data_IF_318421114093
#
_entry.id   IF_318421114093
#
_cell.length_a   1.000
_cell.length_b   1.000
_cell.length_c   1.000
_cell.angle_alpha   90.00
_cell.angle_beta   90.00
_cell.angle_gamma   90.00
#
_symmetry.space_group_name_H-M   'P 1'
#
loop_
_entity.id
_entity.type
_entity.pdbx_description
1 polymer ?
#
# COMPACT_ATOMS: atom_id res chain seq x y z
N UNK A 1 -20.77 -22.08 -66.19
CA UNK A 1 -20.51 -22.45 -64.75
C UNK A 1 -19.29 -21.93 -63.86
N UNK A 2 -19.42 -20.41 -63.17
CA UNK A 2 -18.88 -19.66 -62.47
C UNK A 2 -18.62 -20.28 -61.22
N UNK A 3 -17.93 -20.85 -60.77
CA UNK A 3 -16.95 -21.15 -59.67
C UNK A 3 -16.25 -20.00 -58.33
N UNK A 4 -17.36 -19.82 -57.95
CA UNK A 4 -17.35 -18.96 -56.31
C UNK A 4 -16.61 -19.93 -55.64
N UNK A 5 -15.25 -19.38 -55.29
CA UNK A 5 -14.19 -19.43 -54.02
C UNK A 5 -14.36 -18.23 -52.96
N UNK A 6 -14.80 -19.23 -52.11
CA UNK A 6 -15.30 -18.47 -50.80
C UNK A 6 -14.06 -18.66 -50.17
N UNK A 7 -13.39 -17.69 -49.86
CA UNK A 7 -11.98 -17.81 -48.90
C UNK A 7 -12.31 -17.27 -47.76
N UNK A 8 -12.17 -18.29 -46.56
CA UNK A 8 -12.50 -18.22 -45.21
C UNK A 8 -11.51 -17.18 -44.30
N UNK A 9 -11.69 -16.26 -44.62
CA UNK A 9 -10.97 -15.28 -43.68
C UNK A 9 -10.71 -15.50 -41.83
N UNK A 10 -9.76 -16.55 -41.48
CA UNK A 10 -9.76 -16.97 -40.13
C UNK A 10 -9.05 -16.22 -39.61
N UNK A 11 -9.93 -15.18 -38.73
CA UNK A 11 -9.31 -14.15 -38.36
C UNK A 11 -8.38 -14.75 -37.31
N UNK A 12 -7.23 -15.15 -36.93
CA UNK A 12 -6.19 -15.27 -35.90
C UNK A 12 -6.61 -14.05 -34.87
N UNK A 13 -7.77 -14.48 -34.02
CA UNK A 13 -7.81 -13.80 -32.27
C UNK A 13 -6.60 -14.14 -31.55
N UNK A 14 -5.60 -13.01 -31.62
CA UNK A 14 -4.00 -13.07 -31.01
C UNK A 14 -4.76 -12.67 -29.68
N UNK A 15 -5.56 -13.14 -28.79
CA UNK A 15 -5.87 -12.38 -27.12
C UNK A 15 -4.40 -12.51 -26.79
N UNK A 16 -4.58 -11.14 -26.92
CA UNK A 16 -3.33 -10.48 -25.60
C UNK A 16 -3.57 -11.19 -24.41
N UNK A 17 -2.89 -12.19 -23.66
CA UNK A 17 -2.64 -12.68 -22.62
C UNK A 17 -1.93 -11.29 -22.18
N UNK A 18 -2.70 -10.27 -21.51
CA UNK A 18 -2.09 -9.42 -20.45
C UNK A 18 -1.36 -10.23 -19.51
N UNK A 19 -0.12 -9.77 -18.74
CA UNK A 19 0.00 -10.68 -18.15
C UNK A 19 -0.03 -10.14 -17.20
N UNK A 20 -0.71 -10.92 -16.31
CA UNK A 20 -1.61 -11.17 -14.84
C UNK A 20 -0.48 -10.83 -13.77
N UNK A 21 -0.40 -10.15 -13.28
CA UNK A 21 0.41 -9.66 -12.09
C UNK A 21 0.32 -10.60 -11.16
N UNK A 22 1.85 -11.04 -11.11
CA UNK A 22 2.00 -12.06 -10.01
C UNK A 22 2.90 -11.81 -8.52
N UNK A 23 2.10 -12.68 -7.75
CA UNK A 23 3.11 -12.19 -6.63
C UNK A 23 3.89 -12.57 -6.16
N UNK A 24 5.38 -12.65 -5.89
CA UNK A 24 6.40 -13.77 -5.40
C UNK A 24 6.98 -13.45 -4.46
N UNK A 25 7.35 -14.41 -3.98
CA UNK A 25 7.94 -14.61 -2.68
C UNK A 25 9.15 -13.78 -2.46
N UNK A 26 9.50 -13.58 -3.70
CA UNK A 26 11.71 -12.79 -3.58
C UNK A 26 11.13 -11.36 -3.48
N UNK A 27 10.20 -10.88 -4.03
CA UNK A 27 9.82 -9.67 -4.18
C UNK A 27 8.35 -9.32 -3.24
N UNK A 28 7.66 -9.68 -2.61
CA UNK A 28 6.37 -9.52 -2.09
C UNK A 28 6.37 -9.77 -0.36
N UNK A 29 7.15 -11.00 -0.14
CA UNK A 29 7.62 -11.37 0.90
C UNK A 29 8.06 -10.04 1.88
N UNK A 30 7.43 -9.84 3.40
CA UNK A 30 8.25 -9.27 3.46
C UNK A 30 9.83 -9.63 4.59
N UNK A 31 10.67 -8.83 4.81
CA UNK A 31 12.00 -9.33 5.18
C UNK A 31 12.07 -8.13 6.21
N UNK A 32 13.42 -8.66 7.33
CA UNK A 32 14.15 -7.39 8.05
C UNK A 32 14.59 -5.82 7.77
N UNK A 33 14.07 -4.92 8.36
CA UNK A 33 14.66 -3.79 8.12
C UNK A 33 13.15 -3.07 6.33
N UNK A 34 12.03 -3.80 6.06
CA UNK A 34 11.08 -3.29 5.51
C UNK A 34 10.50 -2.66 6.10
N UNK A 35 9.96 -1.61 5.56
CA UNK A 35 8.71 -0.74 6.08
C UNK A 35 7.56 0.04 5.39
N UNK A 36 6.47 -0.06 6.57
CA UNK A 36 4.91 0.37 5.22
C UNK A 36 4.40 1.21 6.25
N UNK A 37 3.91 1.98 5.62
CA UNK A 37 3.51 3.24 6.24
C UNK A 37 1.81 3.25 5.11
N UNK A 38 0.75 3.83 6.01
CA UNK A 38 -0.44 3.64 5.60
C UNK A 38 -1.07 5.04 5.92
N UNK A 39 -2.24 5.53 4.94
CA UNK A 39 -2.82 6.74 5.39
C UNK A 39 -4.32 6.34 5.14
N UNK A 40 -4.95 6.34 5.95
CA UNK A 40 -6.32 5.99 6.03
C UNK A 40 -6.99 6.94 5.62
N UNK A 41 -8.51 6.45 4.74
CA UNK A 41 -9.21 6.89 4.27
C UNK A 41 -10.60 6.35 4.43
N UNK A 42 -12.06 7.92 4.73
CA UNK A 42 -13.41 7.18 4.93
C UNK A 42 -13.75 6.24 3.82
N UNK A 43 -14.35 5.24 4.09
CA UNK A 43 -15.07 4.58 3.07
C UNK A 43 -16.47 4.29 3.71
N UNK A 44 -17.54 4.49 2.24
CA UNK A 44 -19.17 4.79 2.89
C UNK A 44 -19.20 3.49 2.36
N UNK A 45 -19.66 2.98 3.71
CA UNK A 45 -20.81 1.60 3.80
C UNK A 45 -19.56 0.42 3.20
N UNK A 46 -20.38 -0.57 3.24
CA UNK A 46 -19.67 -2.03 2.55
C UNK A 46 -19.98 -1.53 0.90
N UNK A 47 -18.41 -1.43 0.42
CA UNK A 47 -18.32 -1.11 -1.34
C UNK A 47 -18.47 -2.76 -1.68
N UNK A 48 -18.83 -2.96 -2.80
CA UNK A 48 -18.75 -4.19 -3.51
C UNK A 48 -17.90 -4.08 -4.26
N UNK A 49 -17.28 -5.24 -4.07
CA UNK A 49 -15.56 -5.30 -5.09
C UNK A 49 -15.95 -6.56 -5.87
N UNK A 50 -15.72 -5.89 -7.21
CA UNK A 50 -16.13 -7.07 -8.64
C UNK A 50 -14.60 -7.30 -8.31
N UNK A 51 -14.78 -8.57 -9.08
CA UNK A 51 -14.31 -10.06 -9.10
C UNK A 51 -13.64 -10.13 -10.58
N UNK A 52 -12.57 -11.15 -11.21
CA UNK A 52 -12.56 -11.64 -12.40
C UNK A 52 -11.72 -9.92 -12.92
N UNK A 53 -11.34 -10.94 -14.42
CA UNK A 53 -10.22 -10.14 -15.23
C UNK A 53 -10.99 -8.83 -15.63
N UNK A 54 -9.98 -7.93 -16.05
CA UNK A 54 -10.52 -7.20 -16.83
C UNK A 54 -11.00 -6.08 -15.97
N UNK A 55 -11.16 -6.09 -15.20
CA UNK A 55 -11.96 -5.16 -13.59
C UNK A 55 -11.52 -3.25 -13.50
N UNK A 56 -12.19 -2.63 -13.64
CA UNK A 56 -11.89 -1.15 -12.66
C UNK A 56 -12.51 -0.96 -11.69
N UNK A 57 -11.16 -0.73 -10.60
CA UNK A 57 -12.23 -0.25 -9.04
C UNK A 57 -11.72 1.14 -9.28
N UNK A 58 -12.74 1.81 -9.24
CA UNK A 58 -12.35 3.33 -8.42
C UNK A 58 -13.22 3.71 -6.82
N UNK A 59 -11.79 4.63 -6.67
CA UNK A 59 -12.33 4.77 -5.13
C UNK A 59 -12.06 6.45 -5.55
N UNK A 60 -11.48 6.89 -6.02
CA UNK A 60 -11.44 8.53 -6.59
C UNK A 60 -11.68 9.31 -5.48
N UNK A 61 -13.34 8.86 -5.30
CA UNK A 61 -14.01 9.69 -4.51
C UNK A 61 -13.77 9.72 -2.80
N UNK A 62 -12.81 8.70 -2.38
CA UNK A 62 -12.58 8.40 -1.39
C UNK A 62 -12.05 9.98 -0.75
N UNK A 63 -12.33 9.98 0.97
CA UNK A 63 -11.48 10.98 1.42
C UNK A 63 -10.48 10.74 2.11
N UNK A 64 -9.41 11.49 2.54
CA UNK A 64 -8.64 10.76 3.60
C UNK A 64 -8.84 11.65 4.74
N UNK A 65 -8.87 10.42 5.96
CA UNK A 65 -8.95 10.88 7.64
C UNK A 65 -7.68 11.14 8.36
N UNK A 66 -7.55 11.31 9.62
CA UNK A 66 -6.30 11.55 10.32
C UNK A 66 -5.99 10.16 10.87
N UNK A 67 -5.99 9.38 10.26
CA UNK A 67 -5.68 7.72 10.45
C UNK A 67 -3.99 7.59 9.62
N UNK A 68 -2.98 7.00 10.68
CA UNK A 68 -2.28 6.95 9.96
C UNK A 68 -1.95 5.88 10.72
N UNK A 69 -1.03 4.55 10.03
CA UNK A 69 -0.77 3.44 10.31
C UNK A 69 0.97 2.98 9.96
N UNK A 70 1.71 2.58 10.57
CA UNK A 70 3.13 2.52 10.04
C UNK A 70 3.53 0.87 10.79
N UNK A 71 4.22 0.24 10.13
CA UNK A 71 4.81 -1.14 10.48
C UNK A 71 6.21 -1.13 9.72
N UNK A 72 6.64 -2.04 10.80
CA UNK A 72 8.62 -1.69 10.71
C UNK A 72 8.97 -3.59 11.05
N UNK A 73 9.27 -4.19 9.65
CA UNK A 73 9.64 -5.83 10.03
C UNK A 73 11.13 -5.65 10.78
N UNK A 74 11.14 -6.82 11.73
CA UNK A 74 12.78 -6.47 12.46
C UNK A 74 12.50 -8.23 12.97
N UNK A 75 13.97 -8.36 13.41
CA UNK A 75 13.94 -9.85 13.86
C UNK A 75 13.44 -10.04 15.05
N UNK A 76 12.99 -11.22 15.45
CA UNK A 76 12.63 -11.22 16.13
C UNK A 76 13.31 -12.00 17.77
N UNK A 77 14.47 -11.18 17.78
CA UNK A 77 15.09 -11.04 19.24
C UNK A 77 15.37 -9.60 19.48
N UNK A 78 14.97 -8.48 18.83
CA UNK A 78 14.31 -7.53 18.80
C UNK A 78 13.28 -7.21 19.80
N UNK A 79 12.09 -8.17 19.87
CA UNK A 79 11.11 -8.06 20.36
C UNK A 79 10.89 -9.32 21.21
N UNK A 80 10.88 -8.73 22.57
CA UNK A 80 11.22 -10.20 23.41
C UNK A 80 9.75 -10.80 23.83
N UNK A 81 8.76 -10.39 23.40
CA UNK A 81 7.46 -10.99 23.41
C UNK A 81 7.70 -12.18 22.23
N UNK A 82 8.14 -12.17 21.20
CA UNK A 82 8.87 -13.32 20.36
C UNK A 82 8.93 -14.42 20.92
N UNK A 83 9.49 -14.68 21.89
CA UNK A 83 9.92 -16.03 22.96
C UNK A 83 8.84 -17.11 23.14
N UNK A 84 7.42 -16.17 22.66
CA UNK A 84 5.93 -16.79 23.03
C UNK A 84 6.26 -17.29 22.01
N UNK A 85 6.43 -17.59 20.53
CA UNK A 85 5.85 -18.03 19.44
C UNK A 85 7.09 -18.73 18.74
N UNK A 86 7.27 -20.34 18.79
CA UNK A 86 7.88 -20.79 18.38
C UNK A 86 7.98 -21.14 16.79
N UNK A 87 9.56 -20.49 16.27
CA UNK A 87 9.54 -20.90 14.89
C UNK A 87 9.09 -19.78 14.12
N UNK A 88 8.92 -18.42 15.08
CA UNK A 88 9.20 -16.77 14.55
C UNK A 88 10.65 -16.96 13.65
N UNK A 89 10.20 -16.22 12.27
CA UNK A 89 11.78 -15.82 11.95
C UNK A 89 11.21 -14.34 11.37
N UNK A 90 10.62 -13.64 11.67
CA UNK A 90 10.23 -11.82 11.43
C UNK A 90 9.06 -11.63 12.08
N UNK A 91 9.03 -10.38 12.53
CA UNK A 91 8.31 -9.62 13.49
C UNK A 91 7.39 -7.98 12.71
N UNK A 92 6.58 -8.37 12.64
CA UNK A 92 5.68 -6.97 12.18
C UNK A 92 5.62 -6.00 13.69
N UNK A 93 6.05 -4.92 13.80
CA UNK A 93 6.46 -4.19 14.68
C UNK A 93 5.45 -2.86 14.74
N UNK A 94 3.84 -2.45 14.75
CA UNK A 94 2.98 -2.12 14.12
C UNK A 94 3.21 -0.47 15.21
N UNK A 95 4.23 -0.39 16.06
CA UNK A 95 3.89 0.70 17.36
C UNK A 95 3.41 0.65 18.28
N UNK A 96 3.67 1.14 19.45
CA UNK A 96 2.72 1.27 20.61
C UNK A 96 2.90 -0.29 21.29
N UNK A 97 3.50 -1.16 21.07
CA UNK A 97 3.43 -2.77 21.43
C UNK A 97 2.47 -3.68 21.02
N UNK A 98 2.09 -3.09 19.74
CA UNK A 98 1.21 -3.87 18.76
C UNK A 98 2.31 -5.02 17.72
N UNK A 99 1.96 -6.09 17.78
CA UNK A 99 2.94 -6.97 17.16
C UNK A 99 2.57 -7.91 16.20
N UNK A 100 2.70 -8.59 15.33
CA UNK A 100 2.56 -9.60 14.33
C UNK A 100 4.05 -10.51 14.49
N UNK A 101 3.79 -11.69 14.75
CA UNK A 101 4.94 -12.58 14.56
C UNK A 101 4.48 -13.67 13.44
N UNK A 102 5.61 -13.49 12.03
CA UNK A 102 5.52 -14.38 11.56
C UNK A 102 6.49 -15.00 11.17
N UNK A 103 6.11 -16.59 10.35
CA UNK A 103 6.94 -17.73 10.21
C UNK A 103 7.63 -17.71 8.66
N UNK A 104 8.12 -17.26 7.63
CA UNK A 104 8.57 -17.88 6.59
C UNK A 104 9.13 -18.65 6.73
N UNK A 105 8.54 -19.80 5.26
CA UNK A 105 9.26 -21.11 4.80
C UNK A 105 9.48 -21.04 3.42
N UNK A 106 9.68 -22.36 3.13
CA UNK A 106 10.61 -22.27 1.64
C UNK A 106 9.07 -21.68 0.77
N UNK A 107 7.85 -22.20 0.66
CA UNK A 107 7.03 -21.66 -0.02
C UNK A 107 5.58 -20.91 0.83
N UNK A 108 5.80 -20.91 1.74
CA UNK A 108 4.65 -20.11 2.98
C UNK A 108 5.19 -18.94 4.02
N UNK A 109 4.24 -18.64 3.77
CA UNK A 109 4.32 -17.20 4.65
C UNK A 109 3.39 -17.44 5.83
N UNK A 110 3.22 -17.40 7.40
CA UNK A 110 2.44 -18.01 8.68
C UNK A 110 2.57 -16.99 9.51
N UNK A 111 1.12 -16.73 9.51
CA UNK A 111 1.35 -15.69 11.02
C UNK A 111 0.95 -17.12 12.13
N UNK A 112 1.80 -16.83 13.18
CA UNK A 112 1.92 -17.33 14.10
C UNK A 112 1.08 -16.72 15.32
N UNK A 113 0.65 -15.62 15.29
CA UNK A 113 -0.29 -14.92 16.27
C UNK A 113 0.33 -13.92 16.13
N UNK A 114 -1.32 -12.43 17.02
CA UNK A 114 -0.18 -11.33 17.55
C UNK A 114 0.11 -11.10 19.06
N UNK A 115 0.53 -9.98 19.28
CA UNK A 115 0.52 -9.61 20.72
C UNK A 115 0.28 -7.83 20.64
N UNK A 116 -0.43 -7.52 21.88
CA UNK A 116 -0.51 -6.15 22.00
C UNK A 116 -0.14 -6.22 23.87
N UNK A 117 -0.62 -4.88 24.19
CA UNK A 117 0.25 -4.41 25.77
C UNK A 117 -1.15 -5.37 26.78
N UNK A 118 -2.21 -5.66 25.93
CA UNK A 118 -3.07 -6.31 26.75
C UNK A 118 -3.77 -7.88 26.58
N UNK A 119 -3.09 -8.37 25.43
CA UNK A 119 -3.84 -9.30 24.88
C UNK A 119 -2.55 -10.48 23.69
N UNK A 120 -2.63 -11.31 23.67
CA UNK A 120 -1.85 -12.11 23.03
C UNK A 120 -2.82 -13.09 22.11
N UNK A 121 -2.55 -13.53 20.86
CA UNK A 121 -3.22 -14.41 20.24
C UNK A 121 -2.24 -15.28 19.96
N UNK A 122 -1.95 -16.47 20.12
CA UNK A 122 -0.84 -17.58 20.27
C UNK A 122 -1.37 -18.80 19.26
N UNK A 123 -1.37 -18.96 18.09
CA UNK A 123 -1.72 -19.96 17.32
C UNK A 123 -0.99 -20.99 17.13
N UNK A 124 -0.45 -21.81 18.83
CA UNK A 124 0.25 -22.47 18.92
C UNK A 124 -0.06 -24.28 18.83
N UNK A 125 -1.79 -24.13 18.05
CA UNK A 125 -2.18 -25.55 17.57
C UNK A 125 -1.86 -25.38 16.35
N UNK A 126 -2.45 -24.56 15.32
CA UNK A 126 -1.78 -24.40 14.34
C UNK A 126 -1.82 -22.81 13.69
N UNK A 127 -0.41 -22.43 12.84
CA UNK A 127 -0.14 -21.25 12.26
C UNK A 127 -1.53 -21.47 11.32
N UNK A 128 -1.52 -19.57 10.98
CA UNK A 128 -2.82 -19.47 9.76
C UNK A 128 -1.51 -18.64 8.59
N UNK A 129 -1.88 -20.01 7.43
CA UNK A 129 -1.35 -19.92 6.01
C UNK A 129 -1.54 -18.47 5.59
N UNK A 130 -0.94 -17.00 5.27
CA UNK A 130 -1.72 -16.14 4.43
C UNK A 130 -0.92 -16.18 3.51
N UNK A 131 0.48 -16.57 2.83
CA UNK A 131 0.36 -16.79 1.83
C UNK A 131 1.23 -18.33 1.12
N UNK A 132 0.64 -18.70 -0.07
CA UNK A 132 1.31 -19.50 -0.33
C UNK A 132 1.57 -19.20 -1.42
N UNK A 133 3.10 -18.82 -2.04
CA UNK A 133 3.56 -18.21 -2.93
C UNK A 133 3.70 -19.43 -4.71
N UNK A 134 3.68 -18.51 -5.80
CA UNK A 134 3.21 -17.43 -5.92
C UNK A 134 2.09 -17.25 -5.86
N UNK A 135 0.93 -16.24 -5.80
CA UNK A 135 0.00 -15.75 -5.89
C UNK A 135 -0.43 -14.66 -7.21
N UNK A 136 -1.33 -15.50 -8.21
CA UNK A 136 -1.87 -14.80 -8.95
C UNK A 136 -3.76 -15.19 -9.24
N UNK A 137 -3.98 -14.09 -10.61
CA UNK A 137 -5.29 -14.32 -10.35
C UNK A 137 -5.69 -15.87 -10.27
N UNK A 138 -6.83 -16.25 -9.43
CA UNK A 138 -7.56 -17.58 -10.07
C UNK A 138 -6.63 -18.62 -8.63
N UNK A 139 -5.89 -18.28 -7.90
CA UNK A 139 -5.14 -18.98 -6.68
C UNK A 139 -6.23 -18.49 -6.16
N UNK A 140 -6.06 -20.07 -5.27
CA UNK A 140 -7.23 -19.97 -4.36
C UNK A 140 -6.19 -20.79 -2.73
N UNK A 141 -6.42 -20.52 -1.63
CA UNK A 141 -5.71 -21.49 -0.17
C UNK A 141 -7.09 -21.25 0.59
N UNK A 142 -7.10 -22.24 1.18
CA UNK A 142 -8.09 -21.76 2.80
C UNK A 142 -6.63 -22.90 3.22
N UNK A 143 -7.05 -22.69 4.73
CA UNK A 143 -6.26 -23.00 5.87
C UNK A 143 -7.25 -22.94 7.35
N UNK A 144 -6.72 -23.54 8.01
CA UNK A 144 -7.39 -23.86 9.12
C UNK A 144 -6.34 -23.67 10.65
N UNK A 145 -6.55 -22.66 11.83
CA UNK A 145 -5.66 -22.52 12.92
C UNK A 145 -6.44 -22.22 13.66
N UNK A 146 -5.56 -22.73 14.92
CA UNK A 146 -6.09 -22.92 16.62
C UNK A 146 -4.88 -22.27 17.52
N UNK A 147 -5.14 -22.17 18.65
CA UNK A 147 -4.64 -21.51 19.37
C UNK A 147 -5.19 -20.91 20.82
N UNK A 148 -4.56 -20.41 21.43
CA UNK A 148 -4.52 -19.65 22.67
C UNK A 148 -4.61 -18.01 22.88
N UNK A 149 -5.67 -17.87 23.77
CA UNK A 149 -5.85 -16.08 23.90
C UNK A 149 -5.02 -15.73 25.11
N UNK A 150 -4.30 -15.27 25.84
CA UNK A 150 -3.90 -14.64 27.09
C UNK A 150 -3.69 -13.17 27.38
N UNK A 151 -3.64 -13.00 28.45
CA UNK A 151 -3.45 -11.73 29.40
C UNK A 151 -4.64 -11.02 29.95
N UNK A 152 -5.20 -9.75 29.55
CA UNK A 152 -6.78 -9.30 30.74
C UNK A 152 -8.03 -10.54 30.05
N UNK A 153 -7.98 -11.87 29.23
CA UNK A 153 -9.10 -12.48 29.31
C UNK A 153 -7.68 -13.79 29.01
N UNK A 154 -8.33 -15.09 28.93
CA UNK A 154 -7.90 -15.92 28.81
C UNK A 154 -8.47 -16.82 28.02
N UNK A 155 -8.55 -17.90 27.15
CA UNK A 155 -9.45 -18.78 26.64
C UNK A 155 -8.43 -19.72 25.45
N UNK A 156 -9.31 -19.92 24.44
CA UNK A 156 -8.87 -20.70 23.40
C UNK A 156 -9.36 -19.64 21.70
N UNK A 157 -8.84 -20.06 21.00
CA UNK A 157 -9.74 -19.65 19.38
C UNK A 157 -9.31 -20.91 18.10
N UNK A 158 -10.39 -20.60 17.56
CA UNK A 158 -10.34 -21.45 16.18
C UNK A 158 -10.69 -20.36 14.97
N UNK A 159 -9.95 -21.05 13.61
CA UNK A 159 -10.04 -19.97 12.82
C UNK A 159 -9.87 -20.09 11.42
N UNK A 160 -10.44 -19.85 10.16
CA UNK A 160 -10.01 -20.33 8.72
C UNK A 160 -10.29 -19.08 8.37
N UNK A 161 -8.99 -19.14 7.54
CA UNK A 161 -8.51 -18.22 6.41
C UNK A 161 -8.56 -18.63 5.15
N UNK A 162 -9.46 -17.62 4.44
CA UNK A 162 -9.60 -18.25 2.87
C UNK A 162 -8.72 -16.98 1.72
N UNK A 163 -7.91 -17.58 1.18
CA UNK A 163 -6.71 -16.03 0.37
C UNK A 163 -7.31 -16.48 -1.10
N UNK A 164 -7.63 -15.58 -1.94
CA UNK A 164 -7.93 -16.30 -3.37
C UNK A 164 -7.37 -14.63 -4.43
N UNK A 165 -6.42 -14.83 -5.11
CA UNK A 165 -6.46 -14.22 -6.33
C UNK A 165 -7.40 -13.92 -7.25
N UNK A 166 -8.34 -13.08 -6.79
CA UNK A 166 -9.59 -12.58 -6.96
C UNK A 166 -10.12 -12.05 -8.56
N UNK A 167 -9.09 -11.03 -8.73
CA UNK A 167 -9.27 -10.19 -9.53
C UNK A 167 -8.14 -9.71 -10.36
N UNK A 168 -8.16 -9.01 -11.92
CA UNK A 168 -7.13 -8.52 -12.14
C UNK A 168 -7.89 -7.10 -13.28
N UNK A 169 -6.69 -5.98 -13.23
CA UNK A 169 -7.43 -4.67 -13.95
C UNK A 169 -6.73 -3.38 -13.70
N UNK A 170 -7.31 -2.27 -13.28
CA UNK A 170 -6.98 -1.07 -13.46
C UNK A 170 -7.92 -0.74 -12.06
N UNK A 171 -6.67 -0.11 -10.85
CA UNK A 171 -7.11 0.57 -9.98
C UNK A 171 -7.34 2.24 -10.06
N UNK A 172 -8.25 2.72 -9.51
CA UNK A 172 -8.05 4.49 -9.15
C UNK A 172 -8.14 4.62 -7.77
N UNK A 173 -6.96 5.17 -7.49
CA UNK A 173 -6.98 5.28 -6.21
C UNK A 173 -7.72 7.19 -5.64
N UNK A 174 -8.03 6.98 -4.65
CA UNK A 174 -7.98 8.16 -3.99
C UNK A 174 -7.12 9.37 -4.86
N UNK A 175 -7.52 10.47 -5.10
CA UNK A 175 -7.25 11.61 -5.84
C UNK A 175 -7.02 11.46 -7.59
N UNK A 176 -7.39 10.21 -8.02
CA UNK A 176 -7.66 10.00 -9.50
C UNK A 176 -6.54 9.54 -9.97
N UNK A 177 -5.31 9.04 -9.70
CA UNK A 177 -4.49 8.50 -10.07
C UNK A 177 -4.79 6.77 -10.43
N UNK A 178 -4.57 6.31 -11.45
CA UNK A 178 -4.97 4.99 -12.12
C UNK A 178 -3.34 4.24 -12.05
N UNK A 179 -3.31 2.98 -11.64
CA UNK A 179 -2.54 1.79 -11.52
C UNK A 179 -3.55 0.67 -12.81
N UNK A 180 -2.87 0.29 -13.82
CA UNK A 180 -3.08 -0.83 -14.57
C UNK A 180 -1.99 -2.25 -14.17
N UNK A 181 -2.46 -3.54 -14.35
CA UNK A 181 -1.82 -4.29 -13.66
C UNK A 181 -1.89 -4.74 -12.84
N UNK A 182 -3.06 -4.34 -12.09
CA UNK A 182 -3.29 -4.91 -10.73
C UNK A 182 -3.75 -6.55 -10.60
N UNK A 183 -3.78 -6.64 -9.58
CA UNK A 183 -4.14 -8.21 -8.74
C UNK A 183 -4.71 -7.91 -7.74
N UNK A 184 -5.81 -8.00 -7.73
CA UNK A 184 -6.88 -7.72 -6.40
C UNK A 184 -6.10 -9.47 -5.72
N UNK A 185 -6.14 -9.55 -4.20
CA UNK A 185 -5.84 -10.40 -3.63
C UNK A 185 -7.26 -10.39 -2.47
N UNK A 186 -8.59 -11.25 -2.22
CA UNK A 186 -8.97 -10.98 -1.44
C UNK A 186 -9.05 -12.17 -0.22
N UNK A 187 -8.80 -11.88 0.85
CA UNK A 187 -8.92 -12.38 2.30
C UNK A 187 -10.23 -12.74 2.78
N UNK A 188 -10.93 -13.76 3.25
CA UNK A 188 -11.85 -14.10 4.38
C UNK A 188 -11.34 -14.94 5.60
N UNK A 189 -11.42 -14.01 6.61
CA UNK A 189 -11.11 -14.92 7.96
C UNK A 189 -12.09 -14.43 8.68
N UNK A 190 -12.78 -16.38 9.17
CA UNK A 190 -13.47 -16.03 10.70
C UNK A 190 -12.90 -16.95 11.33
N UNK A 191 -13.08 -16.33 12.61
CA UNK A 191 -12.58 -16.21 14.12
C UNK A 191 -13.40 -16.62 15.19
N UNK A 192 -13.23 -17.98 15.89
CA UNK A 192 -14.14 -18.35 16.91
C UNK A 192 -12.73 -17.84 18.72
N UNK A 193 -13.43 -16.93 19.29
CA UNK A 193 -12.37 -17.15 20.43
C UNK A 193 -13.72 -17.12 21.42
N UNK A 194 -13.59 -18.32 22.58
CA UNK A 194 -13.93 -18.74 23.46
C UNK A 194 -12.94 -18.44 25.25
N UNK A 195 -13.44 -17.59 25.43
CA UNK A 195 -13.10 -17.01 26.87
C UNK A 195 -13.80 -17.88 27.82
N UNK A 196 -12.16 -17.89 28.51
CA UNK A 196 -12.55 -19.20 30.18
C UNK A 196 -13.68 -18.63 30.89
N UNK A 197 -13.48 -16.93 31.52
CA UNK A 197 -13.80 -16.71 32.42
C UNK A 197 -13.84 -14.69 32.14
N UNK A 198 -15.17 -14.58 32.21
CA UNK A 198 -16.31 -15.02 32.27
C UNK A 198 -16.77 -15.98 30.94
N UNK A 199 -17.44 -17.18 31.17
CA UNK A 199 -17.22 -17.89 29.70
C UNK A 199 -18.24 -17.10 28.93
N UNK A 200 -17.33 -16.84 27.68
CA UNK A 200 -18.09 -16.19 26.42
C UNK A 200 -17.45 -16.49 25.40
N UNK A 201 -18.60 -16.77 24.21
CA UNK A 201 -18.15 -17.25 22.42
C UNK A 201 -18.21 -15.77 21.76
N UNK A 202 -17.15 -15.20 21.03
CA UNK A 202 -17.00 -14.32 20.33
C UNK A 202 -17.11 -14.76 18.92
N UNK A 203 -17.62 -14.35 17.82
CA UNK A 203 -17.30 -14.96 16.61
C UNK A 203 -16.71 -13.75 15.90
N UNK A 204 -15.99 -13.47 15.00
CA UNK A 204 -15.56 -12.08 14.38
C UNK A 204 -14.99 -12.79 13.01
N UNK A 205 -15.43 -12.28 12.20
CA UNK A 205 -15.70 -12.38 10.60
C UNK A 205 -14.81 -10.57 9.94
N UNK A 206 -14.01 -11.48 9.09
CA UNK A 206 -13.30 -10.55 8.14
C UNK A 206 -12.96 -10.37 6.82
N UNK A 207 -13.59 -9.39 6.22
CA UNK A 207 -12.61 -9.44 4.66
C UNK A 207 -11.65 -8.13 4.40
N UNK A 208 -10.82 -8.66 3.79
CA UNK A 208 -9.98 -7.75 3.00
C UNK A 208 -10.01 -7.97 1.30
N UNK A 209 -9.95 -6.59 0.85
CA UNK A 209 -9.55 -6.39 -0.26
C UNK A 209 -8.23 -5.80 -0.51
N UNK A 210 -7.32 -6.71 -1.10
CA UNK A 210 -6.20 -5.93 -1.21
C UNK A 210 -5.56 -6.38 -2.47
N UNK A 211 -4.85 -4.87 -3.58
CA UNK A 211 -4.89 -4.12 -4.19
C UNK A 211 -2.95 -4.14 -4.75
N UNK A 212 -2.68 -5.07 -5.39
CA UNK A 212 -1.10 -5.04 -5.47
C UNK A 212 -1.27 -5.00 -6.85
N UNK A 213 0.36 -4.05 -7.20
CA UNK A 213 0.97 -3.69 -8.39
C UNK A 213 2.29 -4.27 -8.58
N UNK A 214 2.83 -4.28 -9.48
CA UNK A 214 4.20 -5.16 -9.75
C UNK A 214 5.56 -4.44 -9.28
N UNK A 215 5.09 -2.79 -9.69
CA UNK A 215 6.35 -2.10 -8.76
C UNK A 215 6.39 -1.99 -7.32
N UNK A 216 5.86 -2.52 -6.58
CA UNK A 216 5.45 -2.43 -5.36
C UNK A 216 5.23 -3.62 -4.54
N UNK A 217 6.69 -3.53 -3.57
CA UNK A 217 6.31 -4.84 -2.93
C UNK A 217 5.44 -4.64 -2.06
N UNK A 218 4.91 -3.33 -1.39
CA UNK A 218 3.67 -4.01 -0.27
C UNK A 218 2.09 -3.51 -1.18
N UNK A 219 1.03 -3.56 -0.75
CA UNK A 219 -0.03 -3.40 -1.60
C UNK A 219 -0.29 -2.10 -1.77
N UNK A 220 -0.51 -1.79 -2.71
CA UNK A 220 -1.13 -0.04 -3.02
C UNK A 220 -2.33 0.40 -1.99
N UNK A 221 -3.11 -0.37 -2.01
CA UNK A 221 -4.35 -0.10 -1.15
C UNK A 221 -5.23 -1.45 -0.28
N UNK A 222 -5.74 -1.14 0.80
CA UNK A 222 -6.15 -2.50 1.54
C UNK A 222 -7.72 -2.30 1.39
N UNK A 223 -9.12 -2.68 1.62
CA UNK A 223 -10.14 -2.50 2.22
C UNK A 223 -10.49 -3.45 3.19
N UNK A 224 -10.31 -3.34 4.68
CA UNK A 224 -10.97 -4.23 5.14
C UNK A 224 -12.41 -4.12 5.87
N UNK A 225 -13.11 -5.10 6.18
CA UNK A 225 -14.69 -5.16 6.67
C UNK A 225 -13.93 -6.02 7.85
N UNK A 226 -15.03 -5.76 8.96
CA UNK A 226 -14.77 -6.47 10.17
C UNK A 226 -15.97 -6.53 10.95
N UNK A 227 -16.84 -7.73 11.37
CA UNK A 227 -17.93 -8.19 11.95
C UNK A 227 -17.90 -8.50 12.87
N UNK A 228 -17.97 -8.71 14.16
CA UNK A 228 -17.76 -9.00 15.82
C UNK A 228 -19.54 -9.08 16.02
N UNK A 229 -20.79 -9.18 14.86
CA UNK A 229 -22.21 -9.54 15.52
C UNK A 229 -23.25 -8.41 15.60
N UNK A 230 -22.50 -6.98 15.53
CA UNK A 230 -22.90 -5.75 15.50
C UNK A 230 -23.13 -4.98 14.16
N UNK A 231 -22.73 -5.58 13.13
CA UNK A 231 -22.84 -5.11 11.52
C UNK A 231 -21.10 -4.96 11.15
N UNK A 232 -20.89 -4.63 10.04
CA UNK A 232 -19.53 -4.63 9.34
C UNK A 232 -19.03 -3.24 9.51
N UNK A 233 -17.57 -3.07 10.31
CA UNK A 233 -16.96 -1.78 10.35
C UNK A 233 -16.25 -1.74 9.90
N UNK A 234 -15.85 -1.15 8.63
CA UNK A 234 -14.80 -1.12 7.44
C UNK A 234 -13.30 0.27 7.83
N UNK A 235 -12.30 0.00 7.19
CA UNK A 235 -11.19 0.71 7.14
C UNK A 235 -10.63 0.54 5.47
N UNK A 236 -9.97 1.64 5.59
CA UNK A 236 -9.46 1.88 3.84
C UNK A 236 -8.31 2.58 4.03
N UNK A 237 -6.99 1.85 3.57
CA UNK A 237 -5.98 2.06 3.92
C UNK A 237 -5.34 2.26 2.70
N UNK A 238 -4.36 3.62 2.19
CA UNK A 238 -3.59 4.03 1.19
C UNK A 238 -2.11 3.90 1.69
N UNK A 239 -1.11 3.36 0.88
CA UNK A 239 0.10 2.90 1.05
C UNK A 239 1.09 4.61 0.95
N UNK A 240 1.13 4.90 2.12
CA UNK A 240 1.71 6.18 1.83
C UNK A 240 3.20 6.53 0.76
N UNK A 241 3.94 5.60 0.58
CA UNK A 241 5.04 5.76 -0.39
C UNK A 241 4.19 6.15 -1.94
N UNK A 242 2.95 6.00 -2.19
CA UNK A 242 1.98 6.34 -3.05
C UNK A 242 1.53 8.23 -3.23
N UNK A 243 1.27 8.10 -1.98
CA UNK A 243 1.16 9.42 -2.24
C UNK A 243 1.98 10.21 -1.71
N UNK A 244 3.14 10.02 -1.23
CA UNK A 244 4.56 11.14 -1.10
C UNK A 244 5.38 11.37 -2.76
N UNK A 245 5.01 10.52 -3.57
CA UNK A 245 5.45 10.14 -5.37
C UNK A 245 3.96 10.65 -6.03
N UNK A 246 2.88 10.97 -5.38
CA UNK A 246 1.87 11.10 -6.04
C UNK A 246 2.09 12.96 -6.60
N UNK A 247 2.60 13.89 -7.36
CA UNK A 247 1.91 14.53 -7.72
C UNK A 247 0.71 15.44 -7.74
N UNK A 248 0.51 16.09 -6.71
CA UNK A 248 -0.84 16.62 -6.65
C UNK A 248 -1.47 17.12 -7.92
N UNK A 249 -1.97 16.85 -9.21
CA UNK A 249 -2.14 17.20 -9.97
C UNK A 249 -2.89 18.94 -10.61
N UNK A 250 -3.67 19.02 -8.98
CA UNK A 250 -3.45 20.61 -8.96
C UNK A 250 -2.55 21.34 -8.29
N UNK A 251 -1.62 20.82 -7.27
CA UNK A 251 -0.08 21.94 -7.06
C UNK A 251 0.88 21.85 -8.20
N UNK A 252 0.94 20.22 -8.70
CA UNK A 252 1.80 20.24 -9.73
C UNK A 252 1.19 21.23 -10.82
N UNK A 253 0.27 21.57 -11.55
CA UNK A 253 -0.60 22.59 -12.69
C UNK A 253 0.11 23.66 -12.02
N UNK A 254 0.07 24.05 -10.67
CA UNK A 254 0.43 25.30 -10.02
C UNK A 254 1.74 25.98 -9.90
N UNK A 255 2.63 25.13 -9.92
CA UNK A 255 4.04 24.81 -9.52
C UNK A 255 4.60 25.55 -11.16
N UNK A 256 5.15 26.45 -11.63
CA UNK A 256 5.60 27.14 -12.46
C UNK A 256 7.53 27.45 -12.09
N UNK A 257 8.10 27.20 -13.14
CA UNK A 257 9.92 27.81 -13.06
C UNK A 257 10.13 28.34 -14.72
N UNK A 258 10.32 29.38 -14.60
CA UNK A 258 10.75 30.13 -15.32
C UNK A 258 11.60 31.40 -15.15
N UNK A 259 12.39 31.90 -16.80
CA UNK A 259 12.57 31.21 -17.67
C UNK A 259 12.81 29.71 -17.69
N UNK A 260 12.87 28.79 -18.87
CA UNK A 260 13.52 27.31 -18.55
C UNK A 260 13.70 27.51 -20.26
N UNK A 261 15.07 27.17 -20.67
CA UNK A 261 16.32 27.89 -20.12
C UNK A 261 16.25 28.77 -19.44
N UNK A 262 17.29 28.89 -18.52
CA UNK A 262 17.94 29.58 -17.31
C UNK A 262 19.41 30.37 -17.35
N UNK A 263 19.92 31.44 -17.23
CA UNK A 263 21.36 32.00 -17.28
C UNK A 263 21.62 31.89 -16.28
N UNK A 264 21.18 33.35 -15.43
CA UNK A 264 21.65 33.62 -13.90
C UNK A 264 20.73 33.72 -13.18
N UNK A 265 19.29 33.54 -13.22
CA UNK A 265 18.39 33.43 -11.98
C UNK A 265 16.70 32.58 -12.79
N UNK A 266 16.13 32.10 -12.35
CA UNK A 266 14.64 31.63 -12.52
C UNK A 266 13.89 32.11 -11.40
N UNK A 267 12.72 32.38 -11.76
CA UNK A 267 11.30 32.61 -10.86
C UNK A 267 10.53 31.19 -10.46
N UNK A 268 10.13 31.01 -9.43
CA UNK A 268 9.64 30.06 -9.57
C UNK A 268 8.19 29.95 -8.60
N UNK A 269 6.80 29.98 -9.35
CA UNK A 269 5.88 30.59 -8.70
C UNK A 269 4.92 29.44 -8.15
N UNK A 270 4.37 29.40 -6.94
CA UNK A 270 3.24 28.14 -6.84
C UNK A 270 1.85 28.81 -5.69
N UNK A 271 0.75 27.82 -5.92
CA UNK A 271 -0.29 28.16 -5.02
C UNK A 271 -0.05 27.59 -3.96
N UNK A 272 -0.22 28.16 -2.62
CA UNK A 272 -0.86 27.54 -1.19
C UNK A 272 -1.80 28.01 -0.61
N UNK A 273 -2.85 27.35 -0.96
CA UNK A 273 -4.13 27.65 -0.20
C UNK A 273 -4.50 26.95 1.19
N UNK A 274 -3.28 26.26 1.75
CA UNK A 274 -3.45 25.71 2.92
C UNK A 274 -2.24 26.57 3.91
N UNK A 275 -1.58 27.99 3.04
CA UNK A 275 -0.47 28.03 3.97
C UNK A 275 0.70 27.15 4.53
N UNK A 276 1.11 26.39 4.17
CA UNK A 276 1.90 25.18 4.18
C UNK A 276 3.37 25.99 4.46
N UNK A 277 4.35 25.49 4.91
CA UNK A 277 5.83 25.77 5.14
C UNK A 277 6.15 24.93 3.60
N UNK A 278 6.54 25.96 3.10
CA UNK A 278 7.37 24.83 1.93
C UNK A 278 8.55 24.74 2.06
N UNK A 279 9.25 24.26 0.72
CA UNK A 279 11.16 23.91 0.65
C UNK A 279 11.08 23.85 -0.73
N UNK A 280 12.30 24.63 -1.19
CA UNK A 280 12.60 23.89 -2.93
C UNK A 280 14.00 23.61 -2.50
N UNK A 281 14.67 22.48 -3.49
CA UNK A 281 15.65 21.89 -3.58
C UNK A 281 15.65 21.67 -4.78
N UNK A 282 17.59 21.87 -5.54
CA UNK A 282 17.31 21.87 -6.58
C UNK A 282 18.81 20.64 -6.45
N UNK A 283 18.42 20.14 -7.30
CA UNK A 283 19.33 18.25 -7.74
C UNK A 283 20.44 18.84 -9.43
N UNK A 284 21.61 18.34 -8.98
CA UNK A 284 22.09 17.90 -10.38
C UNK A 284 22.10 16.87 -11.01
N UNK A 285 22.55 16.56 -12.15
CA UNK A 285 21.74 14.92 -13.22
C UNK A 285 22.07 13.87 -12.72
N UNK A 286 22.98 14.09 -11.17
CA UNK A 286 23.73 12.80 -10.41
C UNK A 286 22.72 12.78 -9.30
N UNK A 287 22.16 13.80 -8.96
CA UNK A 287 20.93 13.52 -7.81
C UNK A 287 21.71 14.35 -6.53
N UNK A 288 22.70 14.99 -6.79
CA UNK A 288 23.51 15.13 -5.41
C UNK A 288 22.25 16.90 -5.52
N UNK A 289 22.57 17.69 -4.39
CA UNK A 289 21.51 18.91 -3.82
C UNK A 289 22.82 19.50 -3.87
N UNK A 290 22.51 20.73 -4.91
CA UNK A 290 23.20 21.07 -5.25
C UNK A 290 22.48 22.92 -4.44
N UNK A 291 21.31 23.07 -4.27
CA UNK A 291 20.90 24.63 -3.11
C UNK A 291 19.30 24.02 -3.02
N UNK A 292 19.32 24.57 -1.29
CA UNK A 292 17.98 24.13 -0.98
C UNK A 292 17.26 25.68 -0.32
N UNK A 293 16.11 25.89 -0.70
CA UNK A 293 15.56 27.44 -0.24
C UNK A 293 14.43 27.61 0.41
N UNK A 294 14.17 27.57 1.32
CA UNK A 294 12.50 27.98 1.97
C UNK A 294 11.92 28.66 1.32
N UNK A 295 10.81 28.43 1.18
CA UNK A 295 9.66 29.38 0.77
C UNK A 295 8.42 30.30 1.52
N UNK A 296 8.81 30.08 2.99
CA UNK A 296 7.94 30.32 3.69
C UNK A 296 6.16 29.57 3.71
N UNK A 297 5.09 30.36 4.03
CA UNK A 297 4.15 29.96 3.97
C UNK A 297 2.87 30.97 3.47
N UNK A 298 3.43 32.17 2.36
CA UNK A 298 2.34 32.67 2.00
C UNK A 298 0.99 31.70 1.16
N UNK A 299 -0.29 32.68 0.92
CA UNK A 299 -0.80 31.79 -0.06
C UNK A 299 -0.56 31.89 -1.40
N UNK A 300 0.15 32.67 -2.20
CA UNK A 300 1.04 32.73 -3.23
C UNK A 300 2.55 32.42 -3.10
N UNK A 301 3.47 31.82 -3.22
CA UNK A 301 4.34 31.52 -3.27
C UNK A 301 5.71 31.89 -4.49
N UNK A 302 5.98 33.37 -4.31
CA UNK A 302 6.83 33.67 -5.71
C UNK A 302 8.15 33.83 -5.09
N UNK A 303 9.50 33.30 -5.92
CA UNK A 303 10.74 33.74 -5.76
C UNK A 303 11.76 33.66 -6.43
N UNK A 304 12.42 34.64 -6.74
CA UNK A 304 13.55 34.69 -7.90
C UNK A 304 14.40 33.83 -6.87
N UNK A 305 15.03 32.60 -7.80
CA UNK A 305 16.57 32.23 -7.18
C UNK A 305 17.61 32.41 -8.31
N UNK A 306 18.43 32.75 -7.96
CA UNK A 306 20.29 32.98 -8.11
C UNK A 306 20.60 31.60 -8.40
N UNK A 307 21.34 31.04 -9.59
CA UNK A 307 21.75 30.29 -10.09
C UNK A 307 22.89 30.38 -10.73
N UNK A 308 23.31 31.36 -10.83
CA UNK A 308 24.83 31.67 -11.39
C UNK A 308 26.35 30.85 -10.94
N UNK A 309 25.92 30.45 -9.85
CA UNK A 309 26.97 29.62 -9.26
C UNK A 309 27.20 28.35 -9.75
N UNK A 310 25.66 28.11 -10.56
CA UNK A 310 25.75 26.36 -11.14
C UNK A 310 25.90 26.99 -12.55
N UNK A 311 27.21 25.42 -12.77
CA UNK A 311 27.19 25.10 -14.60
C UNK A 311 25.94 24.81 -15.30
N UNK A 312 26.23 25.20 -16.69
CA UNK A 312 24.93 24.76 -17.51
C UNK A 312 25.02 23.24 -17.69
N UNK A 313 23.72 22.86 -17.48
CA UNK A 313 23.70 21.67 -17.38
C UNK A 313 22.12 21.70 -17.49
N UNK A 314 21.51 20.23 -16.86
CA UNK A 314 19.99 19.59 -16.60
C UNK A 314 20.01 19.62 -14.77
N UNK A 315 19.31 20.32 -14.42
CA UNK A 315 18.59 20.33 -12.71
C UNK A 315 17.10 19.71 -12.74
N UNK A 316 17.42 19.20 -11.36
CA UNK A 316 16.06 19.08 -10.85
C UNK A 316 15.57 20.07 -9.87
N UNK A 317 14.16 20.45 -10.10
CA UNK A 317 13.88 21.71 -9.14
C UNK A 317 12.86 21.01 -8.72
N UNK A 318 12.99 20.55 -7.15
CA UNK A 318 11.68 19.92 -6.27
C UNK A 318 11.37 20.83 -5.28
N UNK A 319 9.85 20.85 -5.44
CA UNK A 319 9.27 21.42 -3.77
C UNK A 319 8.57 20.81 -3.59
N UNK A 320 8.43 21.12 -2.20
CA UNK A 320 7.80 20.05 -1.35
C UNK A 320 7.20 21.51 -0.45
N UNK A 321 5.84 21.05 -0.20
CA UNK A 321 4.63 22.05 0.60
C UNK A 321 3.43 21.38 1.21
N UNK A 322 3.56 21.76 2.45
CA UNK A 322 3.31 20.11 3.55
C UNK A 322 3.62 18.57 3.16
N UNK A 323 2.22 18.05 2.93
CA UNK A 323 2.68 16.94 2.40
C UNK A 323 2.64 16.90 0.72
N UNK A 324 2.55 17.92 -0.06
CA UNK A 324 2.56 18.01 -0.95
C UNK A 324 4.02 17.96 -1.95
N UNK A 325 4.36 17.35 -3.29
CA UNK A 325 5.72 17.36 -3.76
C UNK A 325 5.36 17.71 -5.52
N UNK A 326 6.49 18.25 -5.99
CA UNK A 326 6.33 18.51 -7.65
C UNK A 326 7.69 18.64 -8.05
N UNK A 327 7.90 18.83 -9.02
CA UNK A 327 9.02 18.83 -9.55
C UNK A 327 8.90 19.01 -11.18
N UNK A 328 10.18 20.28 -11.39
CA UNK A 328 10.39 20.28 -12.65
C UNK A 328 12.28 20.18 -13.05
N UNK A 329 12.36 20.01 -14.29
CA UNK A 329 13.57 20.49 -14.86
C UNK A 329 13.81 21.56 -15.61
N UNK A 330 14.80 22.09 -15.34
CA UNK A 330 15.60 23.16 -15.11
C UNK A 330 16.70 23.43 -16.51
N UNK A 331 16.74 23.58 -17.69
CA UNK A 331 17.95 23.78 -18.03
C UNK A 331 18.84 25.12 -17.78
N UNK A 332 20.22 24.87 -17.50
CA UNK A 332 21.07 26.12 -17.14
C UNK A 332 21.91 26.60 -18.17
N UNK A 333 22.44 27.16 -19.00
CA UNK A 333 22.63 27.90 -19.83
C UNK A 333 24.16 28.32 -19.43
#
# INVERSE_FOLDING_TARGET
>A
MKKIYLTLLSGLFISQVANAQTLTKAFNEPVVGDTESKKGYDSVGVIPKNTGAGQTWNFQAFTANTNTSSSTFTTPASVPASAAFTGVTLVEDQGGGNYNFWKATATNYELLGSASSTLTFNYNGSSAIAAIWPINMGYTNTDTYSGTVSGIASGNLTGTINTVGAGTGTLVIPGGTNFTNILQVKTTNTVIVTITLPPTTLTVYGIDYTYYHGSQKFPLMTISYSDQGTGYTGATWLNQALITGLNDKNFDATFQVFPNPAKDAFNVSLSNSNNDNGTIVIYNAVGQVVKTIELGNASLLEKNINISDLSSGIYIVKTTLGNKVSSRRLLVD
#
